data_IF_470988808962
#
_entry.id   IF_470988808962
#
_cell.length_a   1.000
_cell.length_b   1.000
_cell.length_c   1.000
_cell.angle_alpha   90.00
_cell.angle_beta   90.00
_cell.angle_gamma   90.00
#
_symmetry.space_group_name_H-M   'P 1'
#
loop_
_entity.id
_entity.type
_entity.pdbx_description
1 polymer ?
#
# COMPACT_ATOMS: atom_id res chain seq x y z
N UNK A 1 -24.62 -17.72 12.53
CA UNK A 1 -25.40 -19.17 11.21
C UNK A 1 -23.78 -18.79 10.83
N UNK A 2 -23.39 -19.69 10.78
CA UNK A 2 -22.21 -20.17 10.04
C UNK A 2 -22.19 -20.85 8.68
N UNK A 3 -22.41 -20.07 7.93
CA UNK A 3 -23.00 -20.37 6.34
C UNK A 3 -21.63 -20.96 5.45
N UNK A 4 -21.53 -21.86 4.78
CA UNK A 4 -20.68 -22.14 4.05
C UNK A 4 -20.91 -22.19 2.31
N UNK A 5 -19.96 -21.66 1.44
CA UNK A 5 -20.33 -21.37 0.06
C UNK A 5 -19.56 -22.49 -0.84
N UNK A 6 -20.16 -23.18 -1.87
CA UNK A 6 -19.78 -23.99 -2.47
C UNK A 6 -19.95 -24.11 -3.91
N UNK A 7 -20.10 -24.74 -4.94
CA UNK A 7 -20.50 -24.95 -6.28
C UNK A 7 -21.89 -26.15 -5.87
N UNK A 8 -22.57 -25.92 -6.51
CA UNK A 8 -23.95 -26.82 -6.85
C UNK A 8 -23.42 -28.15 -7.89
N UNK A 9 -23.91 -29.26 -7.28
CA UNK A 9 -23.69 -30.63 -8.21
C UNK A 9 -25.19 -30.95 -8.49
N UNK A 10 -25.03 -31.96 -9.59
CA UNK A 10 -26.35 -31.85 -10.76
C UNK A 10 -27.41 -32.69 -9.65
N UNK A 11 -26.99 -33.26 -8.44
CA UNK A 11 -27.90 -33.85 -7.27
C UNK A 11 -28.69 -33.16 -6.51
N UNK A 12 -28.36 -31.78 -6.68
CA UNK A 12 -28.97 -30.51 -5.94
C UNK A 12 -29.95 -29.13 -6.71
N UNK A 13 -29.78 -29.92 -8.02
CA UNK A 13 -30.42 -29.21 -9.23
C UNK A 13 -32.35 -29.01 -9.05
N UNK A 14 -32.75 -30.21 -8.20
CA UNK A 14 -34.29 -29.87 -7.46
C UNK A 14 -34.53 -29.36 -6.64
N UNK A 15 -33.66 -29.07 -5.54
CA UNK A 15 -33.87 -28.12 -4.48
C UNK A 15 -33.13 -26.72 -5.04
N UNK A 16 -32.22 -26.66 -6.11
CA UNK A 16 -32.34 -24.91 -6.64
C UNK A 16 -33.52 -24.82 -7.21
N UNK A 17 -33.92 -25.63 -8.03
CA UNK A 17 -34.86 -24.88 -8.61
C UNK A 17 -36.22 -24.61 -7.72
N UNK A 18 -36.47 -25.66 -6.77
CA UNK A 18 -37.34 -25.61 -6.03
C UNK A 18 -37.46 -23.73 -5.05
N UNK A 19 -36.21 -23.37 -5.14
CA UNK A 19 -35.86 -22.23 -4.32
C UNK A 19 -35.66 -20.53 -5.47
N UNK A 20 -35.27 -21.14 -6.49
CA UNK A 20 -35.85 -20.21 -7.85
C UNK A 20 -37.48 -19.66 -8.01
N UNK A 21 -37.90 -20.77 -8.06
CA UNK A 21 -39.99 -21.27 -8.50
C UNK A 21 -40.47 -20.12 -7.33
N UNK A 22 -39.84 -20.13 -5.99
CA UNK A 22 -40.06 -19.88 -4.67
C UNK A 22 -40.12 -18.59 -4.72
N UNK A 23 -39.09 -17.92 -5.34
CA UNK A 23 -38.08 -16.78 -5.33
C UNK A 23 -38.56 -15.63 -7.02
N UNK A 24 -39.36 -16.20 -7.53
CA UNK A 24 -39.90 -14.83 -8.92
C UNK A 24 -40.98 -15.42 -8.96
N UNK A 25 -41.56 -14.61 -9.65
CA UNK A 25 -43.11 -14.39 -10.22
C UNK A 25 -43.07 -15.70 -11.55
N UNK A 26 -44.50 -16.45 -11.61
CA UNK A 26 -44.90 -17.44 -12.41
C UNK A 26 -44.73 -16.96 -13.71
N UNK A 27 -43.50 -18.10 -14.39
CA UNK A 27 -42.81 -17.89 -15.78
C UNK A 27 -41.19 -16.84 -15.92
N UNK A 28 -41.29 -16.42 -14.65
CA UNK A 28 -39.52 -15.30 -14.37
C UNK A 28 -38.66 -16.71 -13.97
N UNK A 29 -38.99 -17.99 -13.30
CA UNK A 29 -38.08 -18.90 -12.67
C UNK A 29 -37.47 -19.36 -13.64
N UNK A 30 -36.44 -19.94 -14.15
CA UNK A 30 -35.35 -21.23 -14.89
C UNK A 30 -36.29 -22.50 -15.16
N UNK A 31 -36.67 -23.06 -15.85
CA UNK A 31 -37.05 -24.43 -15.81
C UNK A 31 -35.95 -25.69 -15.23
N UNK A 32 -36.53 -26.61 -14.73
CA UNK A 32 -35.71 -27.60 -13.94
C UNK A 32 -34.16 -28.10 -14.87
N UNK A 33 -35.04 -28.34 -16.21
CA UNK A 33 -33.47 -28.64 -17.19
C UNK A 33 -32.61 -27.60 -17.81
N UNK A 34 -33.11 -25.90 -17.58
CA UNK A 34 -32.05 -24.75 -17.75
C UNK A 34 -31.14 -25.09 -16.47
N UNK A 35 -31.43 -25.44 -15.19
CA UNK A 35 -30.99 -25.59 -13.88
C UNK A 35 -29.84 -26.79 -13.93
N UNK A 36 -30.01 -27.35 -14.64
CA UNK A 36 -29.49 -28.92 -15.13
C UNK A 36 -28.39 -28.50 -16.12
N UNK A 37 -28.73 -27.51 -17.02
CA UNK A 37 -27.84 -27.58 -18.14
C UNK A 37 -27.01 -26.56 -17.52
N UNK A 38 -27.49 -25.33 -16.77
CA UNK A 38 -26.07 -24.43 -15.93
C UNK A 38 -25.96 -25.39 -15.25
N UNK A 39 -25.88 -26.12 -14.00
CA UNK A 39 -24.53 -27.01 -13.47
C UNK A 39 -23.94 -27.62 -14.38
N UNK A 40 -24.29 -28.22 -15.08
CA UNK A 40 -23.35 -28.99 -16.16
C UNK A 40 -22.37 -28.08 -17.35
N UNK A 41 -22.83 -27.49 -17.52
CA UNK A 41 -22.01 -26.33 -18.90
C UNK A 41 -21.36 -25.29 -17.99
N UNK A 42 -22.04 -25.00 -16.98
CA UNK A 42 -21.73 -23.48 -16.19
C UNK A 42 -21.34 -23.50 -15.00
N UNK A 43 -21.14 -24.76 -14.20
CA UNK A 43 -21.05 -25.41 -13.22
C UNK A 43 -20.02 -24.17 -12.41
N UNK A 44 -18.92 -23.66 -12.97
CA UNK A 44 -17.79 -22.81 -12.80
C UNK A 44 -18.22 -21.79 -11.61
N UNK A 45 -19.81 -21.45 -12.57
CA UNK A 45 -20.38 -20.03 -12.57
C UNK A 45 -21.25 -20.00 -11.57
N UNK A 46 -21.47 -21.41 -10.71
CA UNK A 46 -22.88 -21.45 -10.35
C UNK A 46 -22.51 -21.76 -8.51
N UNK A 47 -22.51 -20.97 -7.58
CA UNK A 47 -22.24 -21.24 -6.60
C UNK A 47 -23.83 -20.88 -5.82
N UNK A 48 -23.58 -22.01 -4.71
CA UNK A 48 -24.72 -21.98 -3.59
C UNK A 48 -24.05 -21.64 -1.99
N UNK A 49 -25.02 -21.50 -1.27
CA UNK A 49 -25.18 -20.88 0.17
C UNK A 49 -25.80 -21.99 0.76
N UNK A 50 -25.31 -22.50 2.06
CA UNK A 50 -25.54 -23.38 2.56
C UNK A 50 -25.41 -22.92 4.25
N UNK A 51 -26.61 -23.51 4.80
CA UNK A 51 -27.04 -23.46 6.22
C UNK A 51 -26.58 -25.11 6.67
N UNK A 52 -25.58 -25.56 7.51
CA UNK A 52 -25.10 -26.43 7.83
C UNK A 52 -24.78 -27.57 6.07
N UNK A 53 -25.62 -28.61 5.72
CA UNK A 53 -25.29 -29.27 4.42
C UNK A 53 -27.02 -28.81 4.01
N UNK A 54 -27.85 -27.47 3.90
CA UNK A 54 -29.02 -27.84 2.91
C UNK A 54 -28.90 -26.42 2.39
N UNK A 55 -28.89 -26.63 1.26
CA UNK A 55 -28.74 -25.52 0.32
C UNK A 55 -30.04 -24.21 0.35
N UNK A 56 -29.58 -23.12 0.65
CA UNK A 56 -30.46 -22.43 1.01
C UNK A 56 -30.72 -20.60 0.30
N UNK A 57 -29.57 -20.68 -0.84
CA UNK A 57 -29.69 -19.92 -2.06
C UNK A 57 -28.75 -20.61 -2.56
N UNK A 58 -28.68 -19.55 -4.01
CA UNK A 58 -27.49 -19.55 -4.74
C UNK A 58 -27.53 -18.41 -5.85
N UNK A 59 -26.45 -18.21 -6.51
CA UNK A 59 -26.18 -17.27 -7.67
C UNK A 59 -25.51 -18.34 -8.97
N UNK A 60 -26.47 -18.16 -10.11
CA UNK A 60 -25.68 -18.61 -11.17
C UNK A 60 -25.55 -17.72 -12.01
N UNK A 61 -24.97 -17.85 -13.40
CA UNK A 61 -24.31 -16.92 -14.94
C UNK A 61 -23.69 -18.10 -15.57
N UNK A 62 -23.72 -17.53 -17.47
CA UNK A 62 -23.05 -17.84 -18.28
C UNK A 62 -22.43 -17.09 -18.99
N UNK A 63 -21.17 -17.89 -19.05
CA UNK A 63 -20.48 -16.87 -19.92
C UNK A 63 -20.96 -16.62 -21.68
N UNK A 64 -20.75 -15.48 -21.89
CA UNK A 64 -20.76 -14.87 -23.20
C UNK A 64 -19.76 -14.64 -24.04
N UNK A 65 -19.98 -14.27 -25.22
CA UNK A 65 -19.07 -13.92 -26.13
C UNK A 65 -19.23 -12.34 -26.46
N UNK A 66 -20.14 -11.85 -25.97
CA UNK A 66 -20.82 -10.19 -26.37
C UNK A 66 -21.01 -9.95 -24.84
N UNK A 67 -20.94 -8.44 -24.76
CA UNK A 67 -20.96 -7.67 -23.59
C UNK A 67 -22.04 -7.61 -23.30
N UNK A 68 -22.90 -7.14 -24.43
CA UNK A 68 -24.40 -6.48 -24.03
C UNK A 68 -25.16 -7.78 -23.64
N UNK A 69 -26.27 -7.72 -22.82
CA UNK A 69 -27.08 -8.30 -22.10
C UNK A 69 -28.50 -8.45 -23.93
N UNK A 70 -28.52 -9.60 -24.29
CA UNK A 70 -29.35 -9.77 -25.60
C UNK A 70 -30.12 -11.22 -25.05
N UNK A 71 -31.53 -11.17 -25.81
CA UNK A 71 -31.36 -12.74 -25.68
C UNK A 71 -30.91 -13.92 -25.94
N UNK A 72 -30.51 -13.36 -27.20
CA UNK A 72 -29.03 -14.42 -27.96
C UNK A 72 -27.95 -14.48 -26.66
N UNK A 73 -27.29 -13.78 -26.44
CA UNK A 73 -25.93 -13.61 -25.24
C UNK A 73 -26.23 -14.50 -24.00
N UNK A 74 -27.55 -14.37 -23.68
CA UNK A 74 -27.71 -14.87 -22.29
C UNK A 74 -28.56 -16.44 -21.93
N UNK A 75 -28.77 -17.04 -23.83
CA UNK A 75 -29.27 -18.33 -23.96
C UNK A 75 -28.18 -19.51 -23.75
N UNK A 76 -26.99 -18.98 -24.42
CA UNK A 76 -25.74 -20.11 -23.79
C UNK A 76 -24.66 -19.97 -23.36
N UNK A 77 -24.36 -21.01 -22.79
CA UNK A 77 -22.77 -21.14 -22.15
C UNK A 77 -21.73 -20.92 -23.44
N UNK A 78 -20.79 -19.83 -22.96
CA UNK A 78 -19.54 -19.49 -24.28
C UNK A 78 -18.26 -20.07 -23.79
N UNK A 79 -17.70 -21.05 -23.31
CA UNK A 79 -16.44 -21.29 -22.58
C UNK A 79 -15.51 -20.47 -22.78
N UNK A 80 -15.49 -19.66 -23.87
CA UNK A 80 -14.34 -18.88 -24.45
C UNK A 80 -14.70 -17.18 -24.36
N UNK A 81 -15.65 -17.18 -23.29
CA UNK A 81 -16.84 -15.75 -23.34
C UNK A 81 -15.58 -14.58 -22.20
N UNK A 82 -15.87 -13.57 -22.67
CA UNK A 82 -15.21 -12.70 -21.14
C UNK A 82 -16.24 -12.08 -20.52
N UNK A 83 -17.44 -12.05 -20.97
CA UNK A 83 -18.80 -11.10 -19.99
C UNK A 83 -19.50 -12.56 -19.16
N UNK A 84 -19.73 -12.12 -18.10
CA UNK A 84 -20.52 -13.09 -17.65
C UNK A 84 -21.86 -12.52 -17.47
N UNK A 85 -23.63 -12.91 -17.54
CA UNK A 85 -24.34 -12.96 -17.35
C UNK A 85 -24.68 -13.21 -16.03
N UNK A 86 -25.26 -12.86 -14.78
CA UNK A 86 -25.90 -13.06 -13.62
C UNK A 86 -27.51 -13.62 -14.17
N UNK A 87 -28.31 -15.13 -14.37
CA UNK A 87 -29.18 -15.21 -14.42
C UNK A 87 -30.28 -14.94 -12.97
N UNK A 88 -29.49 -15.46 -12.23
CA UNK A 88 -30.16 -15.64 -10.73
C UNK A 88 -29.50 -15.59 -9.69
N UNK A 89 -30.14 -14.76 -9.04
CA UNK A 89 -29.80 -14.83 -7.39
C UNK A 89 -30.45 -14.47 -6.10
N UNK A 90 -31.23 -16.02 -5.62
CA UNK A 90 -32.04 -15.74 -4.88
C UNK A 90 -31.50 -16.93 -3.33
N UNK A 91 -32.45 -16.11 -2.60
CA UNK A 91 -32.11 -17.01 -1.21
C UNK A 91 -33.87 -17.44 -0.45
N UNK A 92 -33.70 -18.95 -0.43
CA UNK A 92 -34.78 -19.10 0.32
C UNK A 92 -35.48 -18.27 1.65
N UNK A 93 -36.83 -18.18 1.45
CA UNK A 93 -37.58 -17.57 2.31
C UNK A 93 -37.50 -17.54 3.96
N UNK A 94 -37.00 -18.28 4.44
CA UNK A 94 -36.54 -18.42 5.81
C UNK A 94 -35.69 -17.77 5.62
N UNK A 95 -34.43 -17.94 5.09
CA UNK A 95 -33.00 -17.42 5.29
C UNK A 95 -32.73 -15.84 4.52
N UNK A 96 -34.07 -14.87 4.00
CA UNK A 96 -33.91 -13.64 3.19
C UNK A 96 -33.75 -12.56 4.64
N UNK A 97 -33.49 -11.54 4.50
CA UNK A 97 -33.10 -10.47 5.30
C UNK A 97 -31.87 -10.87 6.55
N UNK A 98 -31.30 -11.51 6.36
CA UNK A 98 -30.35 -12.00 7.41
C UNK A 98 -29.01 -11.64 6.76
N UNK A 99 -28.84 -10.60 5.69
CA UNK A 99 -27.15 -10.21 4.76
C UNK A 99 -27.01 -11.52 3.50
N UNK A 100 -27.55 -12.52 4.00
CA UNK A 100 -27.41 -13.43 2.89
C UNK A 100 -27.01 -13.49 1.39
N UNK A 101 -27.89 -12.64 0.94
CA UNK A 101 -27.83 -12.13 -0.91
C UNK A 101 -26.46 -11.68 -0.84
N UNK A 102 -26.25 -10.47 0.10
CA UNK A 102 -24.97 -10.06 -0.21
C UNK A 102 -23.91 -10.32 -0.16
N UNK A 103 -23.96 -11.03 0.97
CA UNK A 103 -22.46 -12.36 1.48
C UNK A 103 -22.81 -13.40 0.49
N UNK A 104 -23.38 -13.97 -0.74
CA UNK A 104 -23.10 -14.62 -1.29
C UNK A 104 -22.94 -14.32 -3.13
N UNK A 105 -23.35 -12.70 -2.94
CA UNK A 105 -22.69 -11.89 -4.24
C UNK A 105 -21.19 -11.54 -4.33
N UNK A 106 -21.06 -11.05 -3.24
CA UNK A 106 -19.95 -10.58 -2.95
C UNK A 106 -18.57 -11.99 -3.19
N UNK A 107 -18.93 -12.91 -2.58
CA UNK A 107 -18.39 -14.28 -2.86
C UNK A 107 -18.14 -14.63 -4.03
N UNK A 108 -19.06 -14.52 -4.24
CA UNK A 108 -19.37 -15.09 -6.20
C UNK A 108 -18.07 -14.17 -6.88
N UNK A 109 -18.45 -12.44 -6.79
CA UNK A 109 -17.50 -11.21 -7.52
C UNK A 109 -16.65 -11.99 -6.92
N UNK A 110 -16.23 -11.91 -6.09
CA UNK A 110 -14.75 -12.15 -5.78
C UNK A 110 -14.28 -13.35 -6.36
N UNK A 111 -14.52 -14.35 -6.19
CA UNK A 111 -14.44 -15.62 -6.87
C UNK A 111 -14.35 -15.71 -8.73
N UNK A 112 -14.79 -14.69 -8.96
CA UNK A 112 -15.41 -14.51 -10.68
C UNK A 112 -13.64 -13.37 -11.39
N UNK A 113 -13.81 -12.22 -10.08
CA UNK A 113 -12.45 -11.15 -10.59
C UNK A 113 -11.05 -11.84 -10.31
N UNK A 114 -11.05 -12.98 -9.75
CA UNK A 114 -9.98 -14.01 -9.49
C UNK A 114 -9.76 -15.04 -11.07
N UNK A 115 -10.93 -14.81 -11.77
CA UNK A 115 -10.61 -15.53 -13.04
C UNK A 115 -10.12 -14.47 -14.30
N UNK A 116 -8.70 -14.21 -14.24
CA UNK A 116 -8.52 -13.36 -15.39
C UNK A 116 -9.07 -12.95 -16.64
N UNK A 117 -9.41 -14.35 -17.34
CA UNK A 117 -10.57 -14.03 -18.71
C UNK A 117 -11.76 -13.58 -18.39
N UNK A 118 -12.20 -13.38 -17.64
CA UNK A 118 -13.74 -12.67 -17.11
C UNK A 118 -13.67 -11.07 -16.83
N UNK A 119 -13.77 -10.54 -17.76
CA UNK A 119 -13.70 -9.02 -18.07
C UNK A 119 -14.92 -8.19 -17.25
N UNK A 120 -16.20 -8.71 -17.63
CA UNK A 120 -17.48 -8.06 -16.98
C UNK A 120 -18.15 -9.20 -16.15
N UNK A 121 -19.18 -8.49 -15.37
CA UNK A 121 -19.99 -9.51 -14.77
C UNK A 121 -21.32 -8.10 -14.72
N UNK A 122 -22.11 -9.00 -15.69
CA UNK A 122 -23.55 -8.21 -15.98
C UNK A 122 -24.34 -8.57 -15.41
N UNK A 123 -25.84 -7.92 -15.09
CA UNK A 123 -27.22 -8.17 -15.00
C UNK A 123 -28.13 -7.61 -15.36
N UNK A 124 -29.30 -8.15 -15.23
CA UNK A 124 -30.72 -7.18 -15.33
C UNK A 124 -31.46 -7.27 -13.79
N UNK A 125 -31.66 -6.13 -13.54
CA UNK A 125 -32.12 -5.86 -12.10
C UNK A 125 -33.66 -4.80 -12.35
N UNK A 126 -34.49 -5.13 -11.43
CA UNK A 126 -35.72 -4.24 -11.36
C UNK A 126 -35.31 -3.11 -10.76
N UNK A 127 -36.10 -2.30 -10.94
CA UNK A 127 -35.89 -0.73 -10.58
C UNK A 127 -35.62 -0.88 -8.67
N UNK A 128 -36.54 -1.90 -8.25
CA UNK A 128 -36.32 -1.84 -6.78
C UNK A 128 -35.03 -2.50 -6.29
N UNK A 129 -34.22 -3.32 -7.21
CA UNK A 129 -33.29 -3.95 -6.50
C UNK A 129 -31.78 -3.34 -6.95
N UNK A 130 -31.89 -2.36 -7.88
CA UNK A 130 -30.99 -1.23 -8.03
C UNK A 130 -29.91 -1.02 -7.10
N UNK A 131 -30.46 -0.58 -6.28
CA UNK A 131 -29.59 0.23 -5.06
C UNK A 131 -28.96 -0.62 -4.15
N UNK A 132 -29.71 -2.14 -4.31
CA UNK A 132 -28.95 -3.37 -3.72
C UNK A 132 -27.57 -4.08 -4.46
N UNK A 133 -27.91 -3.65 -5.67
CA UNK A 133 -26.55 -4.23 -6.49
C UNK A 133 -25.62 -2.81 -6.68
N UNK A 134 -26.22 -1.89 -6.67
CA UNK A 134 -25.23 -0.41 -6.69
C UNK A 134 -23.91 -0.49 -5.60
N UNK A 135 -24.62 -1.07 -4.28
CA UNK A 135 -24.26 -1.00 -2.84
C UNK A 135 -22.92 -2.42 -3.17
N UNK A 136 -23.35 -3.44 -3.96
CA UNK A 136 -22.41 -4.50 -4.21
C UNK A 136 -21.45 -3.82 -4.74
N UNK A 137 -21.62 -2.62 -5.48
CA UNK A 137 -19.98 -2.16 -6.51
C UNK A 137 -20.37 -2.43 -7.86
N UNK A 138 -21.58 -2.59 -8.48
CA UNK A 138 -21.85 -2.70 -9.59
C UNK A 138 -22.41 -1.20 -10.21
N UNK A 139 -22.61 -0.76 -11.42
CA UNK A 139 -22.58 0.01 -12.12
C UNK A 139 -23.58 -0.01 -12.87
N UNK A 140 -24.69 1.16 -12.93
CA UNK A 140 -26.44 0.82 -13.99
C UNK A 140 -25.47 1.89 -15.02
N UNK A 141 -25.95 1.02 -16.42
CA UNK A 141 -25.05 1.39 -17.48
C UNK A 141 -26.14 2.00 -18.92
N UNK A 142 -27.74 1.13 -18.73
CA UNK A 142 -28.50 1.88 -19.20
C UNK A 142 -29.69 0.61 -18.84
N UNK A 143 -30.78 1.56 -19.26
CA UNK A 143 -32.17 0.46 -19.33
C UNK A 143 -32.09 -0.66 -20.28
N UNK A 144 -32.28 -1.95 -19.94
CA UNK A 144 -32.50 -2.80 -20.47
C UNK A 144 -33.07 -2.80 -21.97
N UNK A 145 -32.54 -3.22 -23.16
CA UNK A 145 -33.41 -3.46 -24.29
C UNK A 145 -34.45 -4.29 -23.89
N UNK A 146 -34.11 -5.36 -23.53
CA UNK A 146 -35.37 -6.90 -23.29
C UNK A 146 -36.13 -6.31 -21.91
N UNK A 147 -37.07 -6.27 -22.76
CA UNK A 147 -38.55 -5.90 -22.04
C UNK A 147 -39.40 -7.45 -21.75
N UNK A 148 -39.01 -8.35 -20.33
CA UNK A 148 -39.98 -8.65 -19.65
C UNK A 148 -41.50 -7.83 -19.55
N UNK A 149 -42.38 -8.89 -20.06
CA UNK A 149 -43.44 -7.79 -19.77
C UNK A 149 -43.63 -6.67 -19.20
N UNK A 150 -43.63 -5.56 -20.37
CA UNK A 150 -43.74 -4.09 -19.80
C UNK A 150 -43.33 -3.69 -18.69
N UNK A 151 -42.24 -4.52 -17.59
CA UNK A 151 -41.50 -3.56 -17.08
C UNK A 151 -39.93 -3.14 -17.28
N UNK A 152 -39.61 -1.82 -16.93
CA UNK A 152 -38.25 -1.41 -18.04
C UNK A 152 -37.37 -2.03 -16.14
N UNK A 153 -36.69 -3.05 -17.15
CA UNK A 153 -35.21 -3.43 -15.93
C UNK A 153 -34.12 -2.73 -16.26
N UNK A 154 -33.25 -2.40 -15.21
CA UNK A 154 -31.67 -2.11 -15.54
C UNK A 154 -30.43 -2.93 -15.87
N UNK A 155 -30.30 -2.87 -17.09
CA UNK A 155 -28.45 -3.41 -16.99
C UNK A 155 -27.63 -3.32 -16.09
N UNK A 156 -27.25 -4.08 -15.53
CA UNK A 156 -25.39 -3.03 -14.22
C UNK A 156 -24.54 -4.00 -14.65
N UNK A 157 -23.41 -3.79 -14.53
CA UNK A 157 -22.37 -3.99 -14.62
C UNK A 157 -20.77 -4.23 -13.61
N UNK A 158 -20.70 -5.36 -13.46
CA UNK A 158 -19.22 -4.82 -12.34
C UNK A 158 -18.06 -5.31 -13.25
N UNK A 159 -17.04 -4.11 -13.25
CA UNK A 159 -15.50 -4.36 -13.91
C UNK A 159 -14.93 -5.46 -13.27
N UNK A 160 -14.43 -6.57 -13.53
CA UNK A 160 -13.44 -7.08 -12.97
C UNK A 160 -11.89 -6.86 -13.61
N UNK A 161 -11.94 -6.27 -14.88
CA UNK A 161 -10.37 -5.80 -14.90
C UNK A 161 -10.11 -4.43 -14.42
N UNK A 162 -11.18 -3.38 -13.94
CA UNK A 162 -10.91 -2.35 -12.61
C UNK A 162 -10.60 -2.66 -11.52
N UNK A 163 -11.20 -3.68 -11.25
CA UNK A 163 -11.66 -4.49 -9.70
C UNK A 163 -10.17 -5.24 -8.96
N UNK A 164 -9.19 -5.39 -10.62
CA UNK A 164 -7.94 -6.02 -10.51
C UNK A 164 -7.11 -4.89 -10.14
N UNK A 165 -7.05 -4.46 -10.92
CA UNK A 165 -5.92 -2.86 -10.71
C UNK A 165 -5.60 -2.99 -9.13
N UNK A 166 -4.61 -2.42 -9.17
CA UNK A 166 -4.11 -1.98 -7.76
C UNK A 166 -3.39 -0.76 -7.73
N UNK A 167 -3.88 0.04 -7.05
CA UNK A 167 -3.80 1.26 -6.53
C UNK A 167 -2.41 1.81 -6.08
N UNK A 168 -1.18 2.75 -6.43
CA UNK A 168 0.41 2.72 -7.01
C UNK A 168 -0.04 4.63 -6.46
N UNK A 169 1.14 5.02 -5.24
CA UNK A 169 1.01 6.36 -5.06
C UNK A 169 2.68 6.60 -5.15
N UNK A 170 2.97 7.75 -5.93
CA UNK A 170 4.70 8.18 -4.97
C UNK A 170 3.93 9.41 -4.45
N UNK A 171 5.02 9.07 -3.03
CA UNK A 171 4.65 10.23 -2.79
C UNK A 171 6.38 10.58 -1.97
N UNK A 172 6.52 12.05 -1.66
CA UNK A 172 7.68 12.85 -1.18
C UNK A 172 7.74 13.02 0.00
N UNK A 173 8.61 12.13 0.96
CA UNK A 173 8.83 12.12 1.90
C UNK A 173 9.48 13.02 2.74
N UNK A 174 9.53 13.94 3.57
CA UNK A 174 9.76 15.10 4.27
C UNK A 174 10.19 16.21 3.21
N UNK A 175 8.96 16.22 2.47
CA UNK A 175 8.98 17.69 1.62
C UNK A 175 7.70 17.93 1.87
N UNK A 176 7.36 19.64 1.66
CA UNK A 176 7.10 20.62 1.80
C UNK A 176 5.71 20.91 0.57
N UNK A 177 6.98 20.55 -1.23
CA UNK A 177 6.64 20.67 -2.02
C UNK A 177 6.72 19.68 -2.50
N UNK A 178 6.30 19.31 -3.95
CA UNK A 178 6.33 18.18 -4.92
C UNK A 178 7.68 18.43 -5.40
N UNK A 179 8.48 17.44 -5.40
CA UNK A 179 9.59 16.69 -6.29
C UNK A 179 10.81 17.27 -5.05
N UNK A 180 10.28 17.70 -3.63
CA UNK A 180 11.44 17.76 -2.53
C UNK A 180 11.58 16.68 -1.94
N UNK A 181 11.94 16.08 -0.61
CA UNK A 181 12.11 15.29 0.11
C UNK A 181 12.17 13.77 -0.62
N UNK A 182 12.47 13.04 -0.37
CA UNK A 182 13.05 11.39 -0.70
C UNK A 182 11.37 10.66 -0.98
N UNK A 183 11.54 10.46 -2.56
CA UNK A 183 10.52 9.72 -2.88
C UNK A 183 10.25 7.88 -2.71
N UNK A 184 8.64 8.16 -2.02
CA UNK A 184 8.53 6.73 -2.05
C UNK A 184 7.40 6.22 -2.56
N UNK A 185 7.48 5.15 -3.42
CA UNK A 185 6.14 4.33 -4.63
C UNK A 185 5.36 3.51 -2.83
N UNK A 186 4.44 3.83 -2.49
CA UNK A 186 3.31 2.80 -2.12
C UNK A 186 2.19 2.55 -2.70
N UNK A 187 1.92 1.01 -1.85
CA UNK A 187 0.75 0.24 -2.82
C UNK A 187 -0.33 -0.54 -1.65
N UNK A 188 -1.26 0.39 -1.64
CA UNK A 188 -2.09 -0.34 -0.69
C UNK A 188 -3.07 -1.94 -1.11
N UNK A 189 -2.92 -3.18 -0.52
CA UNK A 189 -2.98 -4.35 -0.81
C UNK A 189 -4.17 -4.69 0.10
N UNK A 190 -5.20 -5.04 -0.23
CA UNK A 190 -5.98 -6.24 0.42
C UNK A 190 -5.32 -6.99 1.39
N UNK A 191 -6.01 -7.48 2.18
CA UNK A 191 -4.63 -8.44 3.53
C UNK A 191 -4.56 -9.57 2.61
N UNK A 192 -5.89 -10.32 1.51
CA UNK A 192 -5.39 -11.61 0.53
C UNK A 192 -4.69 -11.18 -0.53
N UNK A 193 -4.59 -9.64 -1.29
CA UNK A 193 -3.19 -9.72 -2.17
C UNK A 193 -2.22 -9.72 -1.74
N UNK A 194 -2.23 -9.15 -0.04
CA UNK A 194 -0.47 -9.56 0.48
C UNK A 194 -0.20 -10.87 1.19
N UNK A 195 -1.10 -11.50 0.60
CA UNK A 195 -0.98 -13.07 1.42
C UNK A 195 -0.87 -13.79 -0.06
N UNK A 196 -1.12 -13.75 -1.28
CA UNK A 196 -0.99 -14.48 -2.09
C UNK A 196 0.05 -15.52 -2.69
N UNK A 197 -0.57 -16.41 -3.56
CA UNK A 197 1.15 -17.13 -3.41
C UNK A 197 1.85 -15.75 -4.98
N UNK A 198 3.18 -16.07 -4.42
CA UNK A 198 3.95 -15.96 -5.82
C UNK A 198 4.10 -14.14 -5.16
N UNK A 199 2.80 -13.13 -3.98
CA UNK A 199 3.21 -12.02 -3.84
C UNK A 199 4.74 -11.13 -4.06
N UNK A 200 5.47 -12.16 -3.20
CA UNK A 200 6.89 -11.29 -3.12
C UNK A 200 7.80 -11.55 -4.04
N UNK A 201 7.57 -11.92 -5.51
CA UNK A 201 8.25 -12.26 -6.66
C UNK A 201 7.67 -10.50 -7.03
N UNK A 202 6.47 -11.04 -7.08
CA UNK A 202 5.64 -9.65 -7.62
C UNK A 202 5.62 -8.18 -7.31
N UNK A 203 6.04 -8.09 -5.93
CA UNK A 203 6.44 -6.74 -4.83
C UNK A 203 8.14 -6.74 -5.66
N UNK A 204 8.83 -7.50 -5.50
CA UNK A 204 9.83 -7.00 -5.98
C UNK A 204 10.21 -6.48 -7.52
N UNK A 205 9.03 -7.37 -8.22
CA UNK A 205 9.16 -6.84 -10.04
C UNK A 205 8.42 -5.72 -9.55
N UNK A 206 7.50 -5.02 -9.34
CA UNK A 206 7.02 -3.83 -9.11
C UNK A 206 8.28 -2.99 -8.43
N UNK A 207 8.54 -3.01 -7.74
CA UNK A 207 9.97 -2.09 -6.82
C UNK A 207 10.81 -1.77 -8.06
N UNK A 208 11.73 -2.87 -8.74
CA UNK A 208 12.67 -2.92 -9.87
C UNK A 208 11.87 -2.02 -10.86
N UNK A 209 10.29 -1.90 -11.22
CA UNK A 209 9.87 -1.60 -12.43
C UNK A 209 10.10 0.11 -11.74
N UNK A 210 9.29 0.22 -10.77
CA UNK A 210 9.71 1.97 -10.46
C UNK A 210 10.47 2.19 -9.86
N UNK A 211 11.91 1.59 -9.92
CA UNK A 211 12.85 2.01 -9.62
C UNK A 211 13.08 3.59 -8.85
N UNK A 212 12.43 3.71 -7.87
CA UNK A 212 12.67 4.90 -6.59
C UNK A 212 13.40 3.76 -5.60
N UNK A 213 14.10 4.96 -4.71
CA UNK A 213 14.73 4.45 -3.43
C UNK A 213 14.03 2.76 -2.59
N UNK A 214 12.75 3.41 -2.62
CA UNK A 214 12.24 2.14 -2.05
C UNK A 214 10.65 2.24 -2.76
N UNK A 215 9.99 0.99 -2.75
CA UNK A 215 7.99 0.87 -2.79
C UNK A 215 8.39 0.02 -1.61
N UNK A 216 6.95 0.72 -0.84
CA UNK A 216 5.99 0.27 0.61
C UNK A 216 5.05 -0.39 0.03
N UNK A 217 5.03 -1.67 0.44
CA UNK A 217 3.69 -2.32 0.19
C UNK A 217 2.93 -2.52 1.70
N UNK A 218 1.74 -1.72 1.79
CA UNK A 218 1.13 -2.07 2.74
C UNK A 218 -0.53 -2.45 2.75
N UNK A 219 -1.01 -3.39 4.14
CA UNK A 219 -2.15 -3.90 4.03
C UNK A 219 -2.78 -4.34 5.16
N UNK A 220 -3.75 -4.00 5.89
CA UNK A 220 -4.62 -4.39 7.05
C UNK A 220 -4.02 -5.93 7.49
N UNK A 221 -4.15 -6.21 8.74
CA UNK A 221 -3.67 -8.03 9.48
C UNK A 221 -4.18 -8.79 8.66
N UNK A 222 -5.45 -8.28 8.66
CA UNK A 222 -7.26 -9.58 8.46
C UNK A 222 -8.11 -8.24 8.21
N UNK A 223 -9.15 -8.89 7.26
CA UNK A 223 -10.15 -8.80 7.08
C UNK A 223 -11.00 -7.46 8.44
N UNK A 224 -10.70 -8.36 9.74
CA UNK A 224 -11.32 -7.75 10.82
C UNK A 224 -10.85 -6.62 11.16
N UNK A 225 -9.39 -6.23 10.63
CA UNK A 225 -8.87 -4.98 11.28
C UNK A 225 -8.75 -4.07 9.95
N UNK A 226 -9.71 -3.58 8.88
CA UNK A 226 -9.78 -2.75 8.20
C UNK A 226 -10.24 -1.85 8.68
N UNK A 227 -9.81 -0.38 8.81
CA UNK A 227 -10.09 1.01 9.40
C UNK A 227 -9.52 0.89 10.97
N UNK A 228 -8.87 -0.16 11.61
CA UNK A 228 -8.32 -0.57 12.87
C UNK A 228 -6.99 0.45 13.34
N UNK A 229 -6.18 0.50 12.12
CA UNK A 229 -4.95 1.49 12.87
C UNK A 229 -3.62 -0.06 12.71
N UNK A 230 -4.22 -1.14 12.13
CA UNK A 230 -3.34 -2.19 12.12
C UNK A 230 -3.18 -2.68 11.01
N UNK A 231 -1.54 -2.43 10.62
CA UNK A 231 -0.97 -3.23 9.08
C UNK A 231 0.51 -4.18 9.08
N UNK A 232 0.20 -4.55 7.74
CA UNK A 232 1.74 -5.40 8.04
C UNK A 232 2.13 -4.20 6.78
N UNK A 233 3.72 -4.28 7.01
CA UNK A 233 4.28 -3.47 5.92
C UNK A 233 5.42 -3.82 5.46
N UNK A 234 5.76 -3.67 4.51
CA UNK A 234 6.84 -4.49 3.61
C UNK A 234 7.85 -3.24 2.42
N UNK A 235 9.09 -3.47 2.35
CA UNK A 235 9.65 -2.56 1.90
C UNK A 235 10.55 -3.09 1.04
N UNK A 236 11.13 -2.60 -0.35
CA UNK A 236 11.85 -3.33 -1.75
C UNK A 236 12.23 -1.93 -2.08
N UNK A 237 13.86 -1.76 -2.30
CA UNK A 237 14.46 -2.03 -3.47
C UNK A 237 14.66 -2.27 -4.74
N UNK A 238 14.96 -1.66 -5.29
CA UNK A 238 15.05 -2.64 -6.92
C UNK A 238 15.74 -3.71 -6.84
N UNK A 239 16.57 -3.88 -5.59
CA UNK A 239 17.31 -5.39 -5.58
C UNK A 239 17.12 -5.81 -4.62
N UNK A 240 16.69 -5.74 -3.56
CA UNK A 240 15.77 -6.77 -2.65
C UNK A 240 14.44 -6.10 -1.49
N UNK A 241 14.08 -6.89 -0.95
CA UNK A 241 13.62 -6.53 0.97
C UNK A 241 14.38 -6.30 1.46
N UNK A 242 13.73 -5.06 2.32
CA UNK A 242 14.75 -4.39 3.40
C UNK A 242 14.16 -4.33 4.27
N UNK A 243 14.94 -4.45 5.39
CA UNK A 243 13.65 -4.99 6.48
C UNK A 243 13.44 -3.78 7.57
N UNK A 244 13.67 -2.62 7.44
CA UNK A 244 13.84 -1.05 7.69
C UNK A 244 13.99 0.35 6.83
N UNK A 245 12.10 0.95 6.56
CA UNK A 245 12.74 2.12 6.12
C UNK A 245 12.18 3.32 6.51
N UNK A 246 12.55 4.59 6.45
CA UNK A 246 11.33 5.45 7.60
C UNK A 246 11.24 6.43 6.48
N UNK A 247 11.39 6.78 5.35
CA UNK A 247 10.69 7.42 4.38
C UNK A 247 9.64 6.97 3.79
N UNK A 248 9.78 5.57 3.60
CA UNK A 248 8.39 5.01 2.88
C UNK A 248 7.68 4.27 4.19
N UNK A 249 8.05 4.43 5.26
CA UNK A 249 7.04 4.05 6.01
C UNK A 249 6.23 5.39 6.50
N UNK A 250 6.79 6.58 6.41
CA UNK A 250 5.99 7.96 6.89
C UNK A 250 5.32 7.90 5.48
N UNK A 251 5.60 7.89 3.68
CA UNK A 251 4.79 7.67 2.95
C UNK A 251 3.49 6.95 2.88
N UNK A 252 3.41 5.67 3.45
CA UNK A 252 2.37 4.56 3.69
C UNK A 252 1.45 5.30 4.45
N UNK A 253 2.26 5.81 6.24
CA UNK A 253 0.92 6.25 6.87
C UNK A 253 0.56 7.72 6.37
N UNK A 254 1.05 8.32 5.66
CA UNK A 254 0.29 10.06 4.73
C UNK A 254 -0.44 8.85 3.67
N UNK A 255 -0.63 8.34 3.06
CA UNK A 255 -1.12 7.22 2.17
C UNK A 255 -2.77 6.72 2.60
N UNK A 256 -2.07 6.28 3.81
CA UNK A 256 -3.22 5.60 4.70
C UNK A 256 -4.17 6.40 5.13
N UNK A 257 -4.00 8.16 5.30
CA UNK A 257 -4.58 8.97 5.73
C UNK A 257 -5.23 9.55 4.90
N UNK A 258 -4.49 9.95 3.81
CA UNK A 258 -5.45 10.96 2.75
C UNK A 258 -6.44 9.87 2.37
N UNK A 259 -6.22 8.65 1.90
CA UNK A 259 -7.14 7.47 1.13
C UNK A 259 -8.29 7.25 2.46
N UNK A 260 -8.47 7.73 3.63
CA UNK A 260 -9.33 7.34 4.86
C UNK A 260 -9.66 6.08 4.82
N UNK A 261 -8.06 5.65 5.04
CA UNK A 261 -7.96 4.23 5.87
C UNK A 261 -7.55 4.21 6.96
N UNK A 262 -7.56 4.77 7.75
CA UNK A 262 -6.84 5.62 8.97
C UNK A 262 -7.75 6.64 9.85
N UNK A 263 -7.95 6.40 11.31
CA UNK A 263 -8.25 7.78 11.87
C UNK A 263 -6.50 8.16 12.36
N UNK A 264 -6.61 9.59 12.35
CA UNK A 264 -5.24 10.33 12.64
C UNK A 264 -5.46 11.00 14.35
N UNK A 265 -6.33 9.88 15.07
CA UNK A 265 -6.10 10.57 16.47
C UNK A 265 -5.64 9.28 17.27
N UNK A 266 -5.59 8.19 16.57
CA UNK A 266 -4.20 6.74 17.01
C UNK A 266 -3.22 6.50 16.36
N UNK A 267 -1.85 6.01 16.95
CA UNK A 267 -1.22 5.54 15.93
C UNK A 267 -1.07 4.86 15.05
N UNK A 268 -0.58 4.47 14.10
CA UNK A 268 -0.49 3.64 13.34
C UNK A 268 0.21 2.87 13.53
N UNK A 269 -0.15 1.27 13.53
CA UNK A 269 0.94 0.30 14.42
C UNK A 269 1.63 -0.77 13.03
N UNK A 270 2.50 -0.76 12.54
CA UNK A 270 2.97 -1.42 11.46
C UNK A 270 3.40 -2.36 12.19
N UNK A 271 3.02 -3.89 11.20
CA UNK A 271 3.99 -5.19 11.74
C UNK A 271 5.00 -5.55 10.88
N UNK A 272 6.27 -5.42 10.81
CA UNK A 272 7.50 -5.39 9.95
C UNK A 272 8.75 -6.61 9.70
N UNK A 273 9.41 -6.72 9.25
CA UNK A 273 10.72 -7.65 9.18
C UNK A 273 11.50 -7.06 11.07
N UNK A 274 11.65 -5.67 10.69
CA UNK A 274 11.79 -5.32 12.58
C UNK A 274 11.67 -5.29 13.43
N UNK A 275 9.72 -5.70 13.28
CA UNK A 275 9.19 -6.12 14.72
C UNK A 275 8.32 -4.46 14.45
N UNK A 276 7.56 -4.29 15.59
CA UNK A 276 6.51 -3.18 15.43
C UNK A 276 7.47 -1.62 15.21
N UNK A 277 6.61 -0.73 14.21
CA UNK A 277 7.04 0.66 13.81
C UNK A 277 5.64 1.12 14.42
N UNK A 278 5.49 1.97 14.84
CA UNK A 278 4.45 3.16 15.10
C UNK A 278 4.81 4.38 14.53
N UNK A 279 3.28 5.14 13.83
CA UNK A 279 3.84 6.31 13.34
C UNK A 279 1.99 7.42 14.20
N UNK A 280 2.32 8.56 14.23
CA UNK A 280 1.64 9.43 14.51
C UNK A 280 1.56 10.74 14.09
N UNK A 281 0.33 11.31 13.82
CA UNK A 281 -0.57 12.53 13.55
C UNK A 281 -0.05 13.78 14.08
N UNK A 282 0.75 14.96 13.85
CA UNK A 282 0.86 15.87 14.37
C UNK A 282 0.82 16.83 14.57
N UNK A 283 -0.36 17.95 14.82
CA UNK A 283 -1.05 18.99 14.04
C UNK A 283 0.19 19.82 14.58
N UNK A 284 0.38 20.65 13.89
CA UNK A 284 1.66 22.17 13.35
C UNK A 284 0.47 23.25 13.87
N UNK A 285 0.86 24.28 14.47
CA UNK A 285 0.25 25.49 15.09
C UNK A 285 0.02 25.95 13.68
N UNK A 286 0.09 25.75 12.45
CA UNK A 286 -0.25 26.44 11.30
C UNK A 286 -0.97 25.83 10.47
N UNK A 287 -1.70 24.30 11.11
CA UNK A 287 -2.66 23.61 10.51
C UNK A 287 -2.24 22.11 10.24
N UNK A 288 -0.97 22.40 9.69
CA UNK A 288 -0.42 21.29 8.75
C UNK A 288 -0.25 20.07 9.34
N UNK A 289 -0.43 18.78 8.99
CA UNK A 289 -0.21 17.42 9.53
C UNK A 289 1.16 16.74 9.39
N UNK A 290 2.06 16.98 9.94
CA UNK A 290 3.15 15.76 9.78
C UNK A 290 3.17 14.77 10.69
N UNK A 291 4.07 13.69 10.30
CA UNK A 291 3.99 12.40 10.72
C UNK A 291 5.41 12.00 11.41
N UNK A 292 5.12 12.00 12.95
CA UNK A 292 5.69 11.44 13.93
C UNK A 292 6.14 9.55 13.55
N UNK A 293 7.65 9.58 13.51
CA UNK A 293 8.06 7.86 13.36
C UNK A 293 9.13 8.25 15.04
N UNK A 294 9.14 6.97 15.65
CA UNK A 294 9.59 6.44 16.94
C UNK A 294 10.81 5.65 16.17
N UNK A 295 12.45 6.02 16.61
CA UNK A 295 13.53 5.26 16.26
C UNK A 295 14.59 4.72 16.96
N UNK A 296 15.26 3.72 17.39
CA UNK A 296 16.27 3.73 18.33
C UNK A 296 17.36 5.03 17.95
N UNK A 297 17.92 5.65 19.24
CA UNK A 297 19.33 6.75 19.15
C UNK A 297 20.35 5.73 18.29
N UNK A 298 21.39 5.95 17.22
CA UNK A 298 22.31 5.12 17.31
C UNK A 298 23.59 5.33 18.24
N UNK A 299 23.97 4.22 18.24
CA UNK A 299 25.17 4.02 19.73
C UNK A 299 26.15 4.65 18.72
N UNK A 300 27.08 5.90 19.60
CA UNK A 300 28.67 6.28 19.49
C UNK A 300 29.61 4.61 19.42
N UNK A 301 30.21 4.25 18.26
CA UNK A 301 31.62 3.55 18.67
C UNK A 301 32.73 4.00 18.71
N UNK A 302 33.53 4.26 19.82
CA UNK A 302 34.69 4.34 20.04
C UNK A 302 35.65 4.08 19.56
N UNK A 303 36.79 4.43 18.84
CA UNK A 303 38.17 4.30 17.91
C UNK A 303 39.42 4.66 18.34
N UNK A 304 40.50 3.66 17.86
CA UNK A 304 41.41 4.24 18.21
C UNK A 304 41.97 5.80 17.61
N UNK A 305 43.07 6.37 17.65
CA UNK A 305 43.97 7.23 16.87
C UNK A 305 44.60 6.82 15.65
N UNK A 306 44.67 5.48 15.36
CA UNK A 306 45.41 5.20 14.03
C UNK A 306 43.70 5.30 13.29
N UNK A 307 42.65 4.55 13.41
CA UNK A 307 41.51 4.68 12.58
C UNK A 307 41.10 6.23 12.44
N UNK A 308 40.81 7.05 13.73
CA UNK A 308 40.68 8.48 13.25
C UNK A 308 41.78 9.06 12.15
N UNK A 309 42.98 8.74 12.54
CA UNK A 309 43.81 9.34 11.40
C UNK A 309 43.96 8.96 9.85
N UNK A 310 43.67 7.41 9.71
CA UNK A 310 43.32 6.62 8.19
C UNK A 310 41.73 7.52 7.65
N UNK A 311 40.89 7.47 8.68
CA UNK A 311 39.54 8.16 8.27
C UNK A 311 39.62 9.44 7.88
N UNK A 312 39.89 9.97 8.76
CA UNK A 312 40.39 11.81 8.54
C UNK A 312 40.91 12.03 7.02
N UNK A 313 42.07 11.20 6.80
CA UNK A 313 42.77 11.31 5.52
C UNK A 313 41.45 10.85 4.47
N UNK A 314 40.98 10.01 4.57
CA UNK A 314 39.92 9.71 3.40
C UNK A 314 39.36 10.30 3.26
N UNK A 315 38.58 10.96 4.18
CA UNK A 315 37.53 11.63 3.86
C UNK A 315 37.87 13.25 3.44
N UNK A 316 38.86 14.11 4.10
CA UNK A 316 39.44 14.61 3.33
C UNK A 316 39.34 14.51 1.98
N UNK A 317 40.06 13.68 1.69
CA UNK A 317 40.37 13.18 0.02
C UNK A 317 39.11 13.38 -0.62
N UNK A 318 38.21 11.96 -0.02
CA UNK A 318 37.17 12.15 -0.81
C UNK A 318 36.16 13.00 -0.51
N UNK A 319 35.95 14.06 -0.10
CA UNK A 319 34.94 15.23 0.21
C UNK A 319 36.04 16.17 -0.99
N UNK A 320 37.04 15.92 -0.99
CA UNK A 320 37.67 17.34 -1.53
C UNK A 320 38.13 18.29 -0.81
N UNK A 321 38.33 18.31 0.49
CA UNK A 321 38.32 19.44 1.18
C UNK A 321 39.42 19.34 2.28
N UNK A 322 40.13 20.02 2.78
CA UNK A 322 41.21 20.14 3.67
C UNK A 322 40.59 19.62 5.29
N UNK A 323 41.80 19.15 5.31
CA UNK A 323 41.85 18.36 6.59
C UNK A 323 40.93 18.70 7.92
N UNK A 324 42.17 20.60 7.99
CA UNK A 324 41.60 21.44 8.98
C UNK A 324 40.45 21.69 9.05
N UNK A 325 39.56 21.36 7.87
CA UNK A 325 38.00 22.06 8.11
C UNK A 325 37.06 20.81 8.16
N UNK A 326 37.49 19.66 8.75
CA UNK A 326 36.81 18.42 9.69
C UNK A 326 37.28 18.69 10.73
N UNK A 327 35.86 18.90 11.43
CA UNK A 327 35.90 19.41 12.90
C UNK A 327 35.90 17.85 13.95
N UNK A 328 35.04 16.79 13.39
CA UNK A 328 35.37 15.55 14.12
C UNK A 328 34.70 14.65 13.29
N UNK A 329 35.20 13.41 13.42
CA UNK A 329 34.60 12.30 12.97
C UNK A 329 34.67 11.27 13.79
N UNK A 330 33.45 10.88 13.62
CA UNK A 330 32.72 9.49 14.16
C UNK A 330 32.09 8.87 14.02
N UNK A 331 31.91 7.51 14.00
CA UNK A 331 31.13 6.31 13.73
C UNK A 331 29.68 6.29 15.09
N UNK A 332 28.70 6.01 14.52
CA UNK A 332 27.59 5.40 15.11
C UNK A 332 26.52 4.11 14.06
N UNK A 333 26.69 3.26 14.79
CA UNK A 333 25.96 2.23 14.05
C UNK A 333 27.04 2.43 12.93
N UNK A 334 26.33 1.58 11.65
CA UNK A 334 27.10 1.37 10.42
C UNK A 334 27.07 2.70 9.79
N UNK A 335 27.65 3.95 10.67
CA UNK A 335 27.35 5.48 9.35
C UNK A 335 28.58 5.88 10.14
N UNK A 336 29.62 7.14 8.92
CA UNK A 336 30.54 7.33 9.63
C UNK A 336 29.70 8.72 9.70
N UNK A 337 30.09 9.87 10.70
CA UNK A 337 29.16 11.16 10.76
C UNK A 337 31.29 11.57 10.25
N UNK A 338 30.65 13.12 9.50
CA UNK A 338 32.08 13.87 9.46
C UNK A 338 31.35 15.84 9.43
N UNK A 339 31.64 16.00 10.48
CA UNK A 339 31.15 17.25 10.92
C UNK A 339 32.61 18.43 10.55
N UNK A 340 31.80 19.13 9.31
CA UNK A 340 33.00 20.07 8.99
C UNK A 340 32.42 21.41 9.52
N UNK A 341 32.97 22.20 8.87
CA UNK A 341 33.08 24.08 9.19
C UNK A 341 32.23 24.07 8.17
N UNK A 342 31.17 24.97 7.98
CA UNK A 342 29.83 25.49 7.40
C UNK A 342 30.59 26.15 5.62
N UNK A 343 31.74 27.20 5.77
CA UNK A 343 32.02 27.20 4.52
C UNK A 343 32.77 25.52 3.72
N UNK A 344 33.08 24.79 4.61
CA UNK A 344 33.93 23.33 3.78
C UNK A 344 32.35 22.75 3.36
N UNK A 345 31.46 22.43 3.93
CA UNK A 345 30.36 21.84 3.76
C UNK A 345 29.61 22.45 2.19
N UNK A 346 30.07 23.67 2.03
CA UNK A 346 28.76 23.95 0.66
C UNK A 346 30.27 24.19 -0.32
N UNK A 347 31.49 23.33 0.00
CA UNK A 347 31.99 23.44 -0.84
C UNK A 347 32.53 22.05 -1.75
N UNK A 348 32.25 21.18 -0.42
CA UNK A 348 32.35 19.78 -1.16
C UNK A 348 31.89 18.92 -2.25
N UNK A 349 33.03 18.46 -2.85
CA UNK A 349 32.47 17.49 -4.18
C UNK A 349 32.65 16.19 -3.88
N UNK A 350 31.85 15.56 -3.65
CA UNK A 350 32.36 13.80 -3.24
C UNK A 350 32.92 13.12 -4.49
N UNK A 351 33.76 12.14 -4.20
CA UNK A 351 33.71 11.69 -4.41
C UNK A 351 33.84 9.83 -4.50
N UNK A 352 32.82 9.44 -4.82
CA UNK A 352 32.07 8.13 -4.55
C UNK A 352 32.73 7.17 -4.72
N UNK A 353 33.72 7.19 -5.49
CA UNK A 353 34.81 5.56 -5.51
C UNK A 353 35.19 5.59 -3.74
N UNK A 354 36.44 6.75 -4.06
CA UNK A 354 36.72 7.13 -2.50
C UNK A 354 35.68 6.97 -1.19
N UNK A 355 34.56 7.22 -1.23
CA UNK A 355 34.12 7.19 0.24
C UNK A 355 33.68 5.87 -0.44
N UNK A 356 33.26 4.96 -1.03
CA UNK A 356 32.80 3.16 -0.81
C UNK A 356 33.74 2.49 -0.23
N UNK A 357 35.48 2.93 0.12
CA UNK A 357 36.77 2.45 0.28
C UNK A 357 36.33 2.55 1.68
N UNK A 358 35.05 3.49 2.79
CA UNK A 358 35.66 3.57 3.83
C UNK A 358 34.34 2.23 4.17
N UNK A 359 34.66 1.12 5.80
CA UNK A 359 34.08 0.36 6.04
C UNK A 359 33.13 0.47 6.33
N UNK A 360 32.11 1.53 6.20
CA UNK A 360 30.75 1.65 6.47
C UNK A 360 29.72 1.69 5.96
N UNK A 361 28.46 1.78 6.20
CA UNK A 361 27.26 1.81 4.93
C UNK A 361 27.39 3.36 4.23
N UNK A 362 27.17 4.50 4.60
CA UNK A 362 27.51 5.61 4.70
C UNK A 362 27.79 6.25 5.32
N UNK A 363 28.63 7.62 4.69
CA UNK A 363 28.68 8.67 5.36
C UNK A 363 27.85 9.93 5.31
N UNK A 364 27.93 10.62 7.23
CA UNK A 364 26.87 11.59 7.07
C UNK A 364 27.38 12.73 6.97
N UNK A 365 27.90 13.94 6.29
CA UNK A 365 28.19 14.85 6.19
C UNK A 365 27.67 15.89 6.83
N UNK A 366 27.52 16.63 7.92
CA UNK A 366 26.73 17.55 8.63
C UNK A 366 27.63 19.02 8.79
N UNK A 367 27.09 19.84 9.36
CA UNK A 367 27.73 21.02 9.65
C UNK A 367 26.44 22.23 10.06
N UNK A 368 26.97 22.70 11.37
CA UNK A 368 25.47 23.87 11.77
C UNK A 368 25.19 24.47 10.70
N UNK A 369 23.76 24.94 10.77
CA UNK A 369 23.06 25.67 9.96
C UNK A 369 23.43 27.27 10.67
N UNK A 370 23.54 27.65 9.97
CA UNK A 370 23.08 29.14 9.81
C UNK A 370 22.04 29.96 10.15
N UNK A 371 22.20 30.92 11.73
CA UNK A 371 21.13 31.20 12.74
C UNK A 371 19.66 31.61 11.69
N UNK A 372 20.15 32.18 10.64
CA UNK A 372 18.58 33.14 9.97
C UNK A 372 18.05 32.02 9.06
N UNK A 373 18.38 30.64 9.15
CA UNK A 373 17.87 29.76 8.00
C UNK A 373 16.74 29.32 9.03
N UNK A 374 16.64 28.96 9.88
CA UNK A 374 15.70 28.28 10.87
C UNK A 374 16.12 26.69 11.09
N UNK A 375 17.03 26.31 10.60
CA UNK A 375 17.25 25.14 11.38
C UNK A 375 18.53 25.36 12.50
N UNK A 376 18.94 24.04 12.88
CA UNK A 376 19.72 24.11 13.61
C UNK A 376 21.31 23.23 13.13
N UNK A 377 21.08 22.37 12.39
CA UNK A 377 21.69 21.45 11.54
C UNK A 377 21.45 21.52 10.14
N UNK A 378 22.69 21.16 9.25
CA UNK A 378 22.40 20.57 7.95
C UNK A 378 22.90 19.09 7.80
N UNK A 379 22.29 18.23 6.89
CA UNK A 379 23.47 17.08 6.40
C UNK A 379 23.59 16.52 5.24
N UNK A 380 24.27 15.80 4.58
CA UNK A 380 24.07 15.33 3.24
C UNK A 380 24.48 13.65 3.76
N UNK A 381 24.22 12.66 2.85
CA UNK A 381 24.48 11.86 3.47
C UNK A 381 24.53 10.50 1.83
N UNK A 382 25.64 9.92 2.12
CA UNK A 382 26.39 9.22 0.77
C UNK A 382 26.68 7.45 1.36
N UNK A 383 26.02 7.48 0.41
CA UNK A 383 26.06 5.63 0.54
C UNK A 383 26.65 4.78 -0.81
N UNK A 384 27.38 5.15 -1.60
CA UNK A 384 27.96 5.16 -2.84
C UNK A 384 28.16 3.10 -3.00
N UNK A 385 28.28 2.42 -1.40
CA UNK A 385 28.48 1.15 -1.18
C UNK A 385 27.43 0.25 -1.45
N UNK A 386 26.35 1.13 -0.77
CA UNK A 386 24.87 0.40 -1.46
C UNK A 386 24.46 0.72 -2.24
N UNK A 387 24.87 0.97 -3.37
CA UNK A 387 24.25 1.92 -4.48
C UNK A 387 23.49 2.98 -4.70
N UNK A 388 23.79 3.96 -3.29
CA UNK A 388 23.41 5.13 -3.37
C UNK A 388 24.27 6.20 -3.39
N UNK A 389 24.55 6.69 -4.11
CA UNK A 389 26.01 8.06 -4.56
C UNK A 389 25.38 8.88 -3.02
N UNK A 390 23.88 9.92 -3.37
CA UNK A 390 23.62 10.49 -2.37
C UNK A 390 22.41 10.26 -1.58
N UNK A 391 21.82 9.80 -1.22
CA UNK A 391 20.51 9.95 -0.45
C UNK A 391 19.41 11.45 -0.60
N UNK A 392 18.93 11.19 -0.88
CA UNK A 392 17.85 12.76 -1.18
C UNK A 392 17.37 13.49 0.51
N UNK A 393 16.94 11.94 1.54
CA UNK A 393 16.58 12.68 3.11
C UNK A 393 16.61 11.04 3.45
N UNK A 394 17.49 11.43 4.57
CA UNK A 394 17.77 10.13 4.95
C UNK A 394 17.61 9.87 6.15
N UNK A 395 16.23 9.39 6.85
CA UNK A 395 15.95 9.07 8.28
C UNK A 395 16.86 8.63 9.29
N UNK A 396 17.54 7.41 8.75
CA UNK A 396 18.21 6.70 9.66
C UNK A 396 19.62 7.25 10.22
N UNK A 397 19.74 8.29 9.44
CA UNK A 397 21.39 9.11 9.29
C UNK A 397 20.87 10.09 10.77
N UNK A 398 19.44 10.72 10.92
CA UNK A 398 19.03 11.52 11.84
C UNK A 398 18.93 10.74 13.46
N UNK A 399 18.97 9.37 13.54
CA UNK A 399 19.44 8.63 14.92
C UNK A 399 20.47 8.64 14.98
N UNK A 400 21.85 9.12 13.87
CA UNK A 400 23.38 9.38 14.79
C UNK A 400 23.25 10.80 15.10
N UNK A 401 22.74 11.87 14.10
CA UNK A 401 22.81 13.11 14.04
C UNK A 401 22.44 13.93 15.98
N UNK A 402 21.37 13.15 15.90
CA UNK A 402 20.42 13.62 17.01
C UNK A 402 21.37 13.73 18.14
N UNK A 403 22.11 12.37 18.88
CA UNK A 403 22.60 12.31 20.12
C UNK A 403 24.25 13.02 19.88
N UNK A 404 24.36 12.96 18.30
CA UNK A 404 25.93 14.00 18.57
C UNK A 404 25.57 15.46 18.79
N UNK A 405 24.62 16.11 17.75
CA UNK A 405 24.20 17.16 17.93
C UNK A 405 23.76 17.67 19.62
N UNK A 406 22.87 16.86 20.34
CA UNK A 406 23.13 16.92 21.38
C UNK A 406 24.47 16.98 22.41
N UNK A 407 25.48 15.83 21.76
CA UNK A 407 26.57 16.19 22.65
C UNK A 407 27.17 17.45 22.21
N UNK A 408 27.35 17.89 21.19
CA UNK A 408 28.38 18.89 20.36
C UNK A 408 27.75 20.42 20.46
N UNK A 409 26.37 20.40 20.91
CA UNK A 409 25.88 22.17 21.16
C UNK A 409 25.69 22.45 22.62
N UNK A 410 26.35 23.57 22.80
CA UNK A 410 26.41 24.01 24.31
C UNK A 410 25.45 24.17 24.96
N UNK A 411 23.98 23.82 24.61
CA UNK A 411 22.78 23.75 25.54
C UNK A 411 22.25 22.39 25.54
N UNK A 412 22.77 21.72 25.02
CA UNK A 412 22.43 20.28 25.50
C UNK A 412 20.91 20.08 24.57
N UNK A 413 20.83 20.97 23.46
CA UNK A 413 19.19 20.56 22.80
C UNK A 413 18.67 19.17 22.49
N UNK A 414 17.33 19.16 22.71
CA UNK A 414 16.89 17.58 22.49
C UNK A 414 15.57 17.89 21.51
N UNK A 415 15.66 18.72 21.09
CA UNK A 415 14.57 19.16 19.91
C UNK A 415 15.56 19.86 18.37
N UNK A 416 15.41 19.50 17.41
CA UNK A 416 16.03 19.77 16.02
C UNK A 416 15.15 20.31 15.41
N UNK A 417 15.24 21.19 14.35
CA UNK A 417 15.06 20.96 12.80
C UNK A 417 16.39 21.23 12.17
N UNK A 418 16.26 19.96 11.30
CA UNK A 418 17.01 19.62 10.53
C UNK A 418 16.66 19.55 9.00
N UNK A 419 17.92 19.98 7.77
CA UNK A 419 17.50 19.66 6.71
C UNK A 419 18.59 19.16 6.23
N UNK A 420 18.03 18.04 5.86
CA UNK A 420 19.07 17.56 4.55
C UNK A 420 18.78 18.10 3.19
N UNK A 421 20.33 18.71 2.65
CA UNK A 421 20.67 19.46 1.63
C UNK A 421 21.56 18.99 0.36
N UNK A 422 20.72 17.55 0.15
CA UNK A 422 20.96 16.85 -1.27
C UNK A 422 20.03 17.77 -2.08
N UNK A 423 20.45 17.19 -3.37
CA UNK A 423 19.76 18.01 -4.68
C UNK A 423 18.78 18.25 -4.68
N UNK A 424 17.50 17.46 -4.09
CA UNK A 424 16.14 17.50 -3.70
C UNK A 424 16.09 18.15 -2.37
N UNK A 425 16.74 18.04 -1.33
CA UNK A 425 16.83 18.86 -0.35
C UNK A 425 15.29 18.09 0.73
N UNK A 426 15.58 18.27 2.20
CA UNK A 426 14.49 17.96 2.74
C UNK A 426 14.60 18.27 4.20
N UNK A 427 13.29 18.61 5.04
CA UNK A 427 12.88 19.21 6.33
C UNK A 427 12.81 18.15 7.02
N UNK A 428 13.45 17.97 8.43
CA UNK A 428 12.97 16.71 9.53
C UNK A 428 12.76 17.74 11.02
N UNK A 429 12.08 17.52 11.66
CA UNK A 429 11.89 17.90 12.60
C UNK A 429 12.48 16.35 13.49
N UNK A 430 13.23 16.71 14.58
CA UNK A 430 14.05 15.30 15.33
C UNK A 430 14.09 15.32 16.96
N UNK A 431 13.36 15.03 17.63
CA UNK A 431 13.56 14.99 18.78
C UNK A 431 13.97 13.47 19.38
N UNK A 432 15.11 14.07 20.12
CA UNK A 432 15.88 13.03 21.41
C UNK A 432 15.28 13.04 22.76
N UNK A 433 15.24 11.73 22.90
CA UNK A 433 14.48 11.29 24.43
C UNK A 433 15.39 11.13 25.52
N UNK A 434 15.70 10.88 27.14
CA UNK A 434 16.14 10.14 27.76
C UNK A 434 16.64 8.91 27.69
N UNK A 435 15.74 8.29 27.46
CA UNK A 435 15.58 6.51 27.12
C UNK A 435 16.35 6.42 25.77
N UNK A 436 17.11 7.12 24.75
CA UNK A 436 17.66 7.04 23.87
C UNK A 436 16.78 6.54 22.40
N UNK A 437 15.76 7.58 22.71
CA UNK A 437 15.02 7.41 20.93
C UNK A 437 15.00 8.50 20.28
N UNK A 438 14.83 8.30 19.35
CA UNK A 438 14.86 9.49 18.46
C UNK A 438 13.29 9.55 17.64
N UNK A 439 12.65 10.57 17.57
CA UNK A 439 11.59 10.78 17.12
C UNK A 439 11.69 11.85 15.71
N UNK A 440 11.31 11.06 14.50
CA UNK A 440 11.60 12.03 13.23
C UNK A 440 10.31 12.47 12.91
N UNK A 441 10.19 13.58 12.61
CA UNK A 441 8.63 14.04 12.27
C UNK A 441 9.08 14.86 11.12
N UNK A 442 7.87 14.33 9.88
CA UNK A 442 7.97 15.05 8.18
C UNK A 442 7.02 15.15 7.61
N UNK A 443 6.64 16.41 6.84
CA UNK A 443 5.40 15.89 6.08
C UNK A 443 5.63 15.93 4.89
N UNK A 444 4.57 14.68 4.00
CA UNK A 444 5.03 14.55 2.39
C UNK A 444 3.82 15.27 2.07
N UNK A 445 3.77 15.03 0.48
CA UNK A 445 3.35 15.21 -0.57
C UNK A 445 3.10 14.40 -2.06
N UNK A 446 1.96 14.16 -2.39
CA UNK A 446 1.53 13.07 -3.06
C UNK A 446 2.07 13.76 -4.55
N UNK A 447 2.61 12.99 -5.32
CA UNK A 447 2.97 13.45 -6.92
C UNK A 447 2.42 12.51 -7.94
N UNK A 448 2.16 12.13 -7.42
CA UNK A 448 1.23 10.76 -8.64
C UNK A 448 0.11 10.00 -7.39
N UNK A 449 -0.95 9.33 -8.05
CA UNK A 449 -1.28 8.50 -7.96
C UNK A 449 -2.20 7.85 -9.36
N UNK A 450 -1.81 6.48 -9.51
CA UNK A 450 -2.28 5.54 -10.71
C UNK A 450 -2.65 4.28 -10.34
N UNK A 451 -3.08 3.51 -11.16
CA UNK A 451 -3.29 2.09 -10.77
C UNK A 451 -2.71 1.59 -12.06
N UNK A 452 -1.90 0.00 -11.11
CA UNK A 452 -1.29 -1.10 -11.95
C UNK A 452 -1.73 -1.60 -12.52
N UNK A 453 -1.86 -2.38 -13.95
CA UNK A 453 -2.16 -3.49 -14.35
C UNK A 453 -1.77 -4.86 -13.72
N UNK A 454 -2.46 -5.99 -13.51
CA UNK A 454 -2.17 -7.04 -12.92
C UNK A 454 -1.55 -8.28 -14.07
#
# INVERSE_FOLDING_TARGET
>A
MAVTFRALSLAEAEAAHAIEVASYAPGKAATLTQIRDRIHDAGDYFLGVYDATTLVGFVNGTLSAQQELTEDSMAQHHPRGRYLCIHSLVVAASHRRQGLATKLLSTYVRRLVDKTHVATIALLAEPLHVAFYVKCGFAVVRMSPVAYNQATDFELVFDCIAARQIDVVVVDAFAKRPYEGNPAAVVVLSCRQFDAPGVENWMQQVAMERNLSETAYVAPLSEAHVGQNEYRLRWFTPGCEIPLCGHATLAAAFTLFEDGHCDNKECIRFHTLSGLLTTRYVVQADGRVEIEMDFPALRKQDHDEAWLLETFSTLAHALQIEKYDILAVVEYGTKVLCHVRPPAYSAVQPDFAALATLPCQSVVLTCQAPAASGYDFYSRVFGPKVGVNEDPVTGSAHCALAPYWHAHLPTHPRHFRARQTSRRGGDLGVRLTDDNRVFLTGSAVMTLRGKMLQ
#
